data_IF_130986137395
#
_entry.id   IF_130986137395
#
_cell.length_a   1.000
_cell.length_b   1.000
_cell.length_c   1.000
_cell.angle_alpha   90.00
_cell.angle_beta   90.00
_cell.angle_gamma   90.00
#
_symmetry.space_group_name_H-M   'P 1'
#
loop_
_entity.id
_entity.type
_entity.pdbx_description
1 polymer ?
#
# COMPACT_ATOMS: atom_id res chain seq x y z
N UNK A 1 5.47 -3.53 -9.84
CA UNK A 1 3.88 -2.90 -10.56
C UNK A 1 2.62 -3.71 -10.26
N UNK A 2 1.60 -3.00 -9.50
CA UNK A 2 0.46 -3.88 -9.17
C UNK A 2 -0.48 -4.22 -10.42
N UNK A 3 -0.25 -3.61 -12.04
CA UNK A 3 -0.91 -3.83 -12.82
C UNK A 3 0.42 -4.38 -14.02
N UNK A 4 0.27 -5.15 -14.83
CA UNK A 4 1.32 -5.64 -15.75
C UNK A 4 0.84 -5.38 -17.43
N UNK A 5 -0.55 -4.40 -17.48
CA UNK A 5 -1.63 -4.83 -18.21
C UNK A 5 -1.96 -3.58 -18.46
N UNK A 6 -1.96 -2.78 -17.86
CA UNK A 6 -2.57 -1.36 -18.83
C UNK A 6 -2.16 -0.29 -17.19
N UNK A 7 -2.01 1.10 -18.29
CA UNK A 7 -1.90 2.63 -17.99
C UNK A 7 -2.60 2.96 -17.89
N UNK A 8 -3.25 3.72 -16.89
CA UNK A 8 -4.45 4.12 -17.12
C UNK A 8 -4.94 5.24 -15.22
N UNK A 9 -5.10 6.20 -15.24
CA UNK A 9 -5.95 6.69 -13.91
C UNK A 9 -6.83 6.37 -12.92
N UNK A 10 -6.21 6.70 -11.80
CA UNK A 10 -6.95 5.87 -10.20
C UNK A 10 -8.61 5.45 -10.45
N UNK A 11 -9.45 6.47 -11.22
CA UNK A 11 -10.82 6.06 -11.68
C UNK A 11 -10.86 4.95 -12.32
N UNK A 12 -10.12 4.59 -13.26
CA UNK A 12 -10.53 3.34 -14.27
C UNK A 12 -10.61 1.60 -13.71
N UNK A 13 -9.91 1.60 -12.34
CA UNK A 13 -9.91 0.28 -11.59
C UNK A 13 -10.92 0.40 -11.21
N UNK A 14 -11.62 -0.37 -12.05
CA UNK A 14 -12.97 -1.46 -11.50
C UNK A 14 -12.37 -2.04 -10.09
N UNK A 15 -13.23 -2.49 -9.32
CA UNK A 15 -13.23 -3.57 -8.10
C UNK A 15 -12.91 -5.25 -8.35
N UNK A 16 -13.09 -5.25 -9.74
CA UNK A 16 -12.50 -6.31 -10.45
C UNK A 16 -10.84 -6.44 -10.54
N UNK A 17 -10.47 -5.44 -10.82
CA UNK A 17 -9.01 -5.20 -11.43
C UNK A 17 -8.23 -5.83 -9.88
N UNK A 18 -8.68 -5.19 -9.38
CA UNK A 18 -7.96 -5.31 -7.38
C UNK A 18 -8.19 -6.63 -6.85
N UNK A 19 -7.65 -7.52 -7.20
CA UNK A 19 -7.28 -8.98 -7.11
C UNK A 19 -6.62 -9.11 -5.29
N UNK A 20 -7.59 -8.89 -4.07
CA UNK A 20 -6.82 -8.75 -3.24
C UNK A 20 -6.12 -9.83 -2.71
N UNK A 21 -6.34 -11.09 -3.14
CA UNK A 21 -6.11 -12.59 -3.38
C UNK A 21 -4.50 -12.65 -3.47
N UNK A 22 -4.90 -12.42 -5.23
CA UNK A 22 -3.35 -12.05 -6.12
C UNK A 22 -2.18 -11.15 -5.50
N UNK A 23 -2.73 -10.40 -4.61
CA UNK A 23 -1.63 -9.40 -3.99
C UNK A 23 -1.48 -10.19 -2.57
N UNK A 24 -2.03 -10.97 -1.73
CA UNK A 24 -1.90 -11.54 -1.22
C UNK A 24 -0.64 -13.20 -1.36
N UNK A 25 -1.11 -12.97 -2.28
CA UNK A 25 -0.77 -14.40 -2.82
C UNK A 25 0.80 -14.16 -3.17
N UNK A 26 1.42 -12.84 -4.22
CA UNK A 26 2.50 -12.43 -4.17
C UNK A 26 3.31 -12.17 -2.97
N UNK A 27 2.78 -11.44 -1.65
CA UNK A 27 3.26 -11.30 -0.57
C UNK A 27 3.72 -12.06 0.19
N UNK A 28 2.85 -13.32 0.03
CA UNK A 28 3.55 -14.69 0.73
C UNK A 28 4.96 -15.24 0.02
N UNK A 29 4.71 -15.02 -1.52
CA UNK A 29 6.23 -15.69 -2.00
C UNK A 29 7.62 -14.23 -2.02
N UNK A 30 7.21 -13.27 -2.47
CA UNK A 30 8.36 -12.40 -2.25
C UNK A 30 8.44 -11.99 -0.85
N UNK A 31 7.95 -11.96 0.67
CA UNK A 31 7.92 -11.50 1.62
C UNK A 31 8.63 -10.48 2.16
N UNK A 32 8.08 -9.24 1.14
CA UNK A 32 9.23 -7.79 1.20
C UNK A 32 8.69 -7.16 2.36
N UNK A 33 9.66 -6.38 2.72
CA UNK A 33 9.80 -5.59 4.00
C UNK A 33 8.69 -4.64 4.65
N UNK A 34 8.46 -4.37 3.17
CA UNK A 34 6.81 -2.87 3.44
C UNK A 34 6.12 -3.13 1.87
N UNK A 35 5.00 -2.85 1.45
CA UNK A 35 4.13 -2.37 0.71
C UNK A 35 3.94 -1.27 0.89
N UNK A 36 3.67 -0.12 0.18
CA UNK A 36 3.17 0.90 -0.18
C UNK A 36 1.87 1.27 -1.20
N UNK A 37 0.14 1.09 -0.77
CA UNK A 37 0.06 1.18 -1.59
C UNK A 37 -0.05 2.60 -2.09
N UNK A 38 -0.28 3.05 -3.35
CA UNK A 38 -0.58 4.70 -3.62
C UNK A 38 -1.61 4.91 -3.94
N UNK A 39 -2.68 4.12 -3.44
CA UNK A 39 -3.94 5.30 -3.14
C UNK A 39 -4.85 4.79 -2.13
N UNK A 40 -5.72 5.32 -1.51
CA UNK A 40 -6.47 4.85 -0.51
C UNK A 40 -7.58 3.90 -0.82
N UNK A 41 -8.03 3.95 -2.05
CA UNK A 41 -9.09 2.77 -2.49
C UNK A 41 -8.17 1.03 -2.88
N UNK A 42 -6.70 1.38 -3.10
CA UNK A 42 -5.91 0.32 -2.91
C UNK A 42 -5.98 -0.49 -1.59
N UNK A 43 -5.48 0.78 -0.85
CA UNK A 43 -5.46 0.18 0.90
C UNK A 43 -7.06 -0.34 1.29
N UNK A 44 -7.70 0.19 0.82
CA UNK A 44 -8.88 0.19 1.55
C UNK A 44 -9.42 -1.37 1.36
N UNK A 45 -9.29 -1.73 -0.21
CA UNK A 45 -9.83 -3.08 -1.15
C UNK A 45 -8.72 -4.02 -0.10
N UNK A 46 -7.85 -4.08 -0.01
CA UNK A 46 -6.70 -4.93 0.73
C UNK A 46 -7.23 -5.51 1.88
N UNK A 47 -6.98 -4.10 2.78
CA UNK A 47 -7.52 -4.30 4.19
C UNK A 47 -9.09 -4.99 4.59
N UNK A 48 -9.70 -4.40 3.54
CA UNK A 48 -11.35 -4.65 3.93
C UNK A 48 -12.05 -3.57 4.97
N UNK A 49 -11.48 -2.88 4.56
CA UNK A 49 -12.15 -1.55 5.44
C UNK A 49 -12.24 -0.64 4.65
N UNK A 50 -13.33 0.07 4.82
CA UNK A 50 -13.73 1.00 4.30
C UNK A 50 -13.23 2.57 4.24
N UNK A 51 -12.83 2.99 5.53
CA UNK A 51 -12.22 4.14 5.95
C UNK A 51 -10.55 3.56 6.33
N UNK A 52 -10.11 4.38 5.84
CA UNK A 52 -8.42 4.20 6.40
C UNK A 52 -7.50 5.30 6.21
N UNK A 53 -6.96 5.52 6.71
CA UNK A 53 -5.70 6.51 6.90
C UNK A 53 -5.01 6.39 6.08
N UNK A 54 -4.10 7.61 5.38
CA UNK A 54 -3.05 7.86 4.72
C UNK A 54 -1.76 7.31 5.92
N UNK A 55 -0.51 7.60 5.34
CA UNK A 55 0.91 6.32 6.17
C UNK A 55 0.70 5.43 6.24
N UNK A 56 2.24 4.98 7.35
CA UNK A 56 1.89 3.64 7.93
C UNK A 56 0.39 3.07 8.53
N UNK A 57 0.70 1.39 8.30
CA UNK A 57 -1.03 1.23 8.84
C UNK A 57 -0.84 0.82 10.44
N UNK A 58 -1.98 1.05 11.42
CA UNK A 58 -1.30 0.60 12.70
C UNK A 58 -1.70 -0.95 12.98
N UNK A 59 -0.67 -1.22 13.56
CA UNK A 59 -0.60 -2.40 13.95
C UNK A 59 -1.39 -3.46 14.13
N UNK A 60 -2.61 -2.88 15.12
CA UNK A 60 -4.15 -3.39 15.02
C UNK A 60 -4.66 -3.68 13.74
N UNK A 61 -4.70 -2.74 12.83
CA UNK A 61 -5.15 -3.25 11.80
C UNK A 61 -4.47 -4.59 10.90
N UNK A 62 -2.94 -4.20 10.86
CA UNK A 62 -2.32 -5.42 10.54
C UNK A 62 -2.59 -6.51 11.11
N UNK A 63 -2.53 -6.69 12.41
CA UNK A 63 -3.34 -7.54 13.46
C UNK A 63 -4.64 -8.49 12.53
N UNK A 64 -5.21 -7.84 11.95
CA UNK A 64 -6.50 -8.34 11.29
C UNK A 64 -6.42 -9.38 10.11
N UNK A 65 -5.03 -9.03 9.53
CA UNK A 65 -4.40 -10.08 8.68
C UNK A 65 -4.14 -11.42 8.70
N UNK A 66 -3.76 -12.87 8.14
CA UNK A 66 -2.83 -13.52 8.27
C UNK A 66 -1.63 -13.70 8.98
N UNK A 67 -1.38 -14.30 10.08
CA UNK A 67 0.04 -14.30 10.52
C UNK A 67 1.07 -13.81 9.45
N UNK A 68 0.65 -14.84 8.66
CA UNK A 68 2.40 -14.60 7.62
C UNK A 68 2.31 -13.42 6.98
N UNK A 69 1.33 -12.55 6.91
CA UNK A 69 1.72 -11.49 6.14
C UNK A 69 1.48 -10.15 7.67
N UNK A 70 1.63 -10.09 8.69
CA UNK A 70 1.85 -9.44 9.64
C UNK A 70 3.14 -8.92 9.77
N UNK A 71 4.44 -9.65 9.30
CA UNK A 71 5.94 -9.06 9.30
C UNK A 71 6.00 -8.00 8.25
N UNK A 72 4.90 -7.49 7.56
CA UNK A 72 5.35 -6.74 6.49
C UNK A 72 4.75 -4.90 7.30
N UNK A 73 5.24 -4.22 7.01
CA UNK A 73 4.79 -3.08 7.24
C UNK A 73 4.05 -2.20 5.64
N UNK A 74 2.99 -1.88 6.00
CA UNK A 74 2.16 -1.31 5.51
C UNK A 74 1.97 0.35 5.02
N UNK A 75 1.46 0.46 4.03
CA UNK A 75 1.38 2.24 3.85
C UNK A 75 0.90 2.39 2.92
N UNK A 76 0.16 3.55 3.17
CA UNK A 76 -1.07 4.08 1.61
C UNK A 76 -0.72 5.36 1.79
N UNK A 77 -0.52 5.81 0.61
CA UNK A 77 -0.63 6.89 0.23
C UNK A 77 -1.46 7.76 -0.68
N UNK A 78 -0.96 8.97 -0.98
CA UNK A 78 -1.66 10.29 -1.85
C UNK A 78 -1.15 9.63 -3.07
N UNK A 79 -2.63 9.28 -3.56
CA UNK A 79 -2.59 9.08 -5.30
C UNK A 79 -1.48 10.57 -5.96
N UNK A 80 -0.45 10.17 -6.77
CA UNK A 80 0.22 11.52 -7.54
C UNK A 80 -1.12 11.94 -8.36
N UNK A 81 -1.55 11.60 -9.07
CA UNK A 81 -2.58 11.69 -9.97
C UNK A 81 -3.07 13.43 -10.05
N UNK A 82 -3.09 13.77 -11.31
CA UNK A 82 -3.73 14.84 -11.37
C UNK A 82 -4.75 15.23 -10.71
N UNK A 83 -5.65 14.72 -10.41
CA UNK A 83 -6.86 14.59 -10.38
C UNK A 83 -7.22 15.14 -9.01
N UNK A 84 -6.07 14.34 -8.26
CA UNK A 84 -6.12 14.07 -6.24
C UNK A 84 -5.39 15.60 -5.51
N UNK A 85 -5.34 16.48 -6.69
CA UNK A 85 -4.64 17.67 -6.32
C UNK A 85 -4.69 18.26 -4.91
N UNK A 86 -5.63 18.06 -4.80
CA UNK A 86 -6.73 18.98 -3.33
C UNK A 86 -6.35 18.34 -2.23
N UNK A 87 -6.22 17.05 -2.07
CA UNK A 87 -5.73 15.90 -1.38
C UNK A 87 -4.84 15.09 -1.12
N UNK A 88 -4.09 15.77 -2.25
CA UNK A 88 -2.31 14.99 -1.96
C UNK A 88 -1.61 15.70 -0.93
N UNK A 89 -0.95 14.92 -0.92
CA UNK A 89 -0.05 15.31 1.27
C UNK A 89 1.76 14.68 1.07
N UNK A 90 2.50 14.94 1.06
CA UNK A 90 3.55 14.57 0.68
C UNK A 90 4.25 13.76 2.03
N UNK A 91 3.77 13.96 3.18
CA UNK A 91 3.80 13.11 4.36
C UNK A 91 4.00 11.81 3.99
N UNK A 92 2.95 11.40 3.99
CA UNK A 92 2.81 9.50 3.63
C UNK A 92 4.19 9.28 2.90
N UNK A 93 4.57 9.86 1.93
CA UNK A 93 5.77 9.50 1.05
C UNK A 93 6.80 9.89 1.60
N UNK A 94 7.36 10.52 2.54
CA UNK A 94 8.00 10.83 3.21
C UNK A 94 8.66 10.01 4.22
N UNK A 95 7.10 9.68 5.12
CA UNK A 95 7.35 8.00 6.16
C UNK A 95 7.79 7.27 5.35
N UNK A 96 7.42 6.64 3.67
CA UNK A 96 7.79 5.72 3.24
C UNK A 96 9.63 5.58 2.79
N UNK A 97 9.68 6.87 2.74
CA UNK A 97 11.39 7.08 2.18
C UNK A 97 11.99 6.72 3.32
N UNK A 98 11.54 7.56 4.63
CA UNK A 98 12.45 7.18 5.58
C UNK A 98 12.75 5.73 6.55
N UNK A 99 11.44 5.29 6.28
CA UNK A 99 11.62 3.44 6.67
C UNK A 99 12.22 3.02 5.83
N UNK A 100 12.44 3.40 4.46
CA UNK A 100 13.30 2.45 3.27
C UNK A 100 15.12 3.09 3.42
N UNK A 101 14.88 4.30 3.99
CA UNK A 101 16.55 4.45 4.42
C UNK A 101 16.89 4.02 5.67
N UNK A 102 16.04 3.60 6.74
CA UNK A 102 16.42 3.36 8.06
C UNK A 102 16.78 1.77 7.87
N UNK A 103 16.11 1.25 6.69
CA UNK A 103 16.65 -0.27 6.76
C UNK A 103 17.88 -0.53 5.94
N UNK A 104 18.06 0.86 4.91
CA UNK A 104 19.53 0.18 4.31
C UNK A 104 20.38 0.61 5.00
N UNK A 105 20.09 1.47 6.20
CA UNK A 105 21.44 1.81 7.08
C UNK A 105 21.74 0.47 8.17
N UNK A 106 20.90 0.02 8.19
CA UNK A 106 20.37 -1.41 9.71
C UNK A 106 21.26 -2.55 8.14
N UNK A 107 21.33 -2.50 7.11
CA UNK A 107 22.11 -3.44 6.57
C UNK A 107 23.31 -3.46 6.12
N UNK A 108 23.88 -2.06 6.12
CA UNK A 108 25.57 -1.90 6.30
C UNK A 108 26.12 -2.35 7.23
#
# INVERSE_FOLDING_TARGET
DLNKTEYGSDHELTPAALDAAAVRARLLVYKPAAVAFTSKNAGSLFFGVRDIGYGRQPDTLVATLDISLRGIAYFVLASPSGRARSWWRIEPWQEVAAFVEARRRGRR
#
